data_IF_321297461255
#
_entry.id   IF_321297461255
#
_cell.length_a   1.000
_cell.length_b   1.000
_cell.length_c   1.000
_cell.angle_alpha   90.00
_cell.angle_beta   90.00
_cell.angle_gamma   90.00
#
_symmetry.space_group_name_H-M   'P 1'
#
loop_
_entity.id
_entity.type
_entity.pdbx_description
1 polymer ?
#
# COMPACT_ATOMS: atom_id res chain seq x y z
N UNK A 1 -8.89 -40.77 -9.92
CA UNK A 1 -8.63 -41.51 -8.86
C UNK A 1 -8.14 -40.35 -7.97
N UNK A 2 -8.49 -40.81 -6.37
CA UNK A 2 -8.32 -39.65 -5.55
C UNK A 2 -6.56 -40.24 -4.52
N UNK A 3 -5.79 -39.86 -4.80
CA UNK A 3 -4.49 -40.09 -3.57
C UNK A 3 -4.79 -39.86 -2.10
N UNK A 4 -4.85 -40.68 -1.68
CA UNK A 4 -4.86 -40.48 -0.17
C UNK A 4 -3.61 -40.17 0.62
N UNK A 5 -3.61 -38.89 0.89
CA UNK A 5 -2.45 -38.71 1.65
C UNK A 5 -2.10 -39.29 2.89
N UNK A 6 -1.28 -39.64 3.51
CA UNK A 6 -0.99 -40.68 4.69
C UNK A 6 -0.41 -39.48 5.60
N UNK A 7 -0.72 -39.71 6.95
CA UNK A 7 -0.73 -38.84 8.03
C UNK A 7 1.07 -38.69 8.12
N UNK A 8 1.72 -39.83 7.99
CA UNK A 8 3.13 -39.56 8.17
C UNK A 8 4.04 -38.71 6.77
N UNK A 9 3.25 -38.49 6.14
CA UNK A 9 3.70 -37.77 5.18
C UNK A 9 3.85 -36.29 5.15
N UNK A 10 3.16 -36.20 6.20
CA UNK A 10 2.69 -34.38 6.39
C UNK A 10 4.22 -34.06 7.61
N UNK A 11 5.20 -33.18 7.01
CA UNK A 11 5.88 -32.15 7.58
C UNK A 11 6.01 -31.52 9.00
N UNK A 12 5.54 -32.01 10.28
CA UNK A 12 5.11 -30.90 11.18
C UNK A 12 5.91 -29.92 11.60
N UNK A 13 7.18 -30.38 11.10
CA UNK A 13 8.09 -28.47 11.43
C UNK A 13 7.89 -27.10 9.80
N UNK A 14 7.65 -27.83 9.00
CA UNK A 14 6.75 -26.72 8.06
C UNK A 14 5.89 -26.32 8.62
N UNK A 15 4.78 -26.82 8.81
CA UNK A 15 3.66 -26.45 9.99
C UNK A 15 3.87 -25.67 10.90
N UNK A 16 4.72 -26.13 11.47
CA UNK A 16 4.65 -25.13 12.87
C UNK A 16 5.98 -23.88 12.75
N UNK A 17 6.58 -23.93 11.62
CA UNK A 17 7.12 -22.75 10.64
C UNK A 17 6.27 -21.67 10.32
N UNK A 18 5.37 -22.10 9.43
CA UNK A 18 4.50 -21.63 9.19
C UNK A 18 4.14 -20.47 9.79
N UNK A 19 3.18 -21.22 10.71
CA UNK A 19 2.54 -20.18 11.93
C UNK A 19 3.34 -19.22 12.71
N UNK A 20 4.32 -19.28 13.06
CA UNK A 20 5.73 -19.01 13.48
C UNK A 20 5.86 -17.17 12.77
N UNK A 21 5.70 -17.42 10.97
CA UNK A 21 6.34 -16.64 10.01
C UNK A 21 5.15 -15.52 10.40
N UNK A 22 3.86 -15.92 10.81
CA UNK A 22 2.90 -14.87 10.47
C UNK A 22 2.42 -14.58 11.62
N UNK A 23 3.49 -14.62 12.69
CA UNK A 23 2.94 -14.35 14.02
C UNK A 23 4.00 -13.07 14.25
N UNK A 24 3.86 -11.75 13.99
CA UNK A 24 4.93 -10.76 14.58
C UNK A 24 5.34 -10.45 15.82
N UNK A 25 4.70 -11.41 16.78
CA UNK A 25 4.70 -10.86 18.22
C UNK A 25 6.31 -12.16 18.55
N UNK A 26 6.12 -12.95 17.80
CA UNK A 26 7.86 -14.17 17.66
C UNK A 26 9.10 -13.76 17.02
N UNK A 27 10.04 -12.91 17.98
CA UNK A 27 10.96 -12.45 17.23
C UNK A 27 11.98 -12.93 16.26
N UNK A 28 12.79 -12.63 15.48
CA UNK A 28 13.08 -13.51 13.85
C UNK A 28 13.98 -14.77 14.45
N UNK A 29 14.46 -14.77 15.31
CA UNK A 29 15.77 -15.84 16.00
C UNK A 29 14.96 -17.40 16.39
N UNK A 30 13.43 -17.25 16.63
CA UNK A 30 12.34 -17.87 17.49
C UNK A 30 11.82 -18.61 16.00
N UNK A 31 11.77 -18.39 14.44
CA UNK A 31 10.99 -18.26 13.46
C UNK A 31 11.88 -19.82 12.82
N UNK A 32 13.23 -19.76 12.71
CA UNK A 32 13.57 -21.01 12.45
C UNK A 32 14.35 -22.00 13.08
N UNK A 33 13.97 -23.25 13.66
CA UNK A 33 14.09 -24.12 14.48
C UNK A 33 15.91 -23.93 13.88
N UNK A 34 17.04 -23.91 14.96
CA UNK A 34 18.20 -23.85 14.90
C UNK A 34 18.89 -25.19 13.79
N UNK A 35 18.90 -24.54 12.42
CA UNK A 35 19.95 -25.48 11.57
C UNK A 35 21.40 -24.62 12.21
N UNK A 36 22.27 -25.53 12.59
CA UNK A 36 23.51 -24.90 13.17
C UNK A 36 24.33 -24.59 11.76
N UNK A 37 24.83 -22.85 11.86
CA UNK A 37 25.38 -22.45 10.48
C UNK A 37 26.77 -22.24 11.47
N UNK A 38 27.53 -23.95 11.47
CA UNK A 38 29.12 -23.28 11.74
C UNK A 38 29.53 -21.91 11.51
N UNK A 39 30.48 -21.23 12.36
CA UNK A 39 31.58 -20.57 11.59
C UNK A 39 32.81 -20.96 12.17
N UNK A 40 33.51 -20.98 10.74
CA UNK A 40 34.54 -21.12 10.43
C UNK A 40 35.30 -19.48 10.35
N UNK A 41 36.47 -19.44 10.69
CA UNK A 41 37.51 -18.13 10.62
C UNK A 41 38.81 -18.39 9.66
N UNK A 42 38.82 -18.05 8.98
CA UNK A 42 40.51 -17.47 8.01
C UNK A 42 41.43 -18.52 7.59
N UNK A 43 42.24 -18.02 6.84
CA UNK A 43 43.45 -18.18 6.40
C UNK A 43 43.55 -17.60 5.20
N UNK A 44 44.17 -16.27 5.59
CA UNK A 44 45.07 -15.60 4.46
C UNK A 44 46.51 -16.50 3.55
N UNK A 45 46.56 -16.02 2.17
CA UNK A 45 48.04 -15.35 1.39
C UNK A 45 47.76 -15.88 -0.06
N UNK A 46 48.44 -15.27 -0.78
CA UNK A 46 48.65 -14.96 -2.43
C UNK A 46 47.45 -14.10 -3.51
N UNK A 47 48.56 -13.06 -3.61
CA UNK A 47 48.41 -12.47 -4.90
C UNK A 47 49.41 -12.98 -5.37
N UNK A 48 49.88 -12.95 -6.49
CA UNK A 48 50.08 -11.63 -7.07
C UNK A 48 49.59 -11.31 -8.86
N UNK A 49 48.93 -9.78 -8.95
CA UNK A 49 49.55 -8.88 -10.10
C UNK A 49 49.34 -9.61 -11.37
N UNK A 50 48.13 -8.64 -12.46
CA UNK A 50 48.14 -8.91 -13.84
C UNK A 50 47.04 -7.51 -14.09
N UNK A 51 47.99 -6.77 -14.91
CA UNK A 51 47.45 -5.93 -15.50
C UNK A 51 46.90 -6.04 -16.33
N UNK A 52 45.48 -5.39 -17.08
CA UNK A 52 45.71 -3.67 -17.90
C UNK A 52 44.16 -3.38 -17.93
N UNK A 53 43.84 -2.08 -18.10
CA UNK A 53 43.38 -1.36 -19.44
C UNK A 53 42.46 -1.35 -19.28
N UNK A 54 40.83 -0.94 -18.25
CA UNK A 54 40.28 0.13 -19.26
C UNK A 54 39.03 0.17 -20.67
N UNK A 55 37.91 0.53 -20.12
CA UNK A 55 36.89 1.43 -20.96
C UNK A 55 35.77 2.01 -19.95
N UNK A 56 35.62 3.07 -19.80
CA UNK A 56 34.80 3.52 -19.34
C UNK A 56 33.73 3.86 -20.46
N UNK A 57 32.73 3.52 -20.15
CA UNK A 57 31.57 4.32 -21.38
C UNK A 57 30.26 4.59 -20.35
N UNK A 58 30.47 5.92 -19.36
CA UNK A 58 29.28 6.30 -18.95
C UNK A 58 28.16 6.67 -20.31
N UNK A 59 26.94 5.59 -20.60
CA UNK A 59 26.14 6.65 -20.92
C UNK A 59 24.31 6.67 -19.68
N UNK A 60 24.71 7.24 -19.34
CA UNK A 60 23.75 8.47 -18.81
C UNK A 60 22.30 8.72 -19.32
N UNK A 61 21.52 8.14 -18.80
CA UNK A 61 20.13 8.74 -18.93
C UNK A 61 18.89 9.36 -18.07
N UNK A 62 19.69 10.71 -17.64
CA UNK A 62 18.86 11.68 -17.22
C UNK A 62 17.61 11.96 -17.50
N UNK A 63 16.99 10.86 -16.98
CA UNK A 63 15.33 11.07 -17.26
C UNK A 63 14.45 10.84 -15.76
N UNK A 64 15.04 11.37 -14.56
CA UNK A 64 14.23 11.06 -13.42
C UNK A 64 13.84 12.34 -12.73
N UNK A 65 14.35 13.50 -12.96
CA UNK A 65 13.65 14.61 -12.03
C UNK A 65 12.26 15.24 -12.30
N UNK A 66 12.08 15.31 -13.82
CA UNK A 66 10.68 15.50 -13.59
C UNK A 66 9.37 14.68 -13.63
N UNK A 67 9.43 13.73 -13.66
CA UNK A 67 8.37 12.46 -13.68
C UNK A 67 8.63 12.39 -11.99
N UNK A 68 9.77 12.30 -11.35
CA UNK A 68 9.38 12.57 -9.72
C UNK A 68 9.04 13.46 -9.04
N UNK A 69 9.25 14.76 -9.66
CA UNK A 69 8.33 16.07 -9.35
C UNK A 69 7.25 15.84 -9.66
N UNK A 70 6.23 15.49 -10.62
CA UNK A 70 5.07 15.41 -11.33
C UNK A 70 4.41 14.65 -10.36
N UNK A 71 4.74 13.58 -9.44
CA UNK A 71 4.78 12.51 -8.84
C UNK A 71 4.33 13.52 -7.32
N UNK A 72 5.15 13.85 -7.17
CA UNK A 72 5.34 14.05 -5.77
C UNK A 72 3.85 15.99 -5.74
N UNK A 73 3.97 16.02 -6.94
CA UNK A 73 2.69 17.54 -7.04
C UNK A 73 1.44 16.91 -7.05
N UNK A 74 1.45 15.55 -7.69
CA UNK A 74 0.30 15.03 -7.59
C UNK A 74 -0.34 14.38 -5.98
N UNK A 75 0.68 13.62 -5.70
CA UNK A 75 0.53 13.20 -4.36
C UNK A 75 0.42 14.21 -3.15
N UNK A 76 -0.03 15.79 -3.48
CA UNK A 76 0.37 16.72 -2.55
C UNK A 76 -1.33 16.97 -3.39
N UNK A 77 -1.32 17.03 -4.31
CA UNK A 77 -2.88 17.70 -4.50
C UNK A 77 -3.86 16.47 -4.11
N UNK A 78 -4.03 15.55 -4.11
CA UNK A 78 -4.40 14.60 -3.45
C UNK A 78 -4.88 14.74 -2.09
N UNK A 79 -3.59 14.80 -1.43
CA UNK A 79 -3.64 14.94 -0.35
C UNK A 79 -4.77 16.53 0.55
N UNK A 80 -4.32 17.66 -0.17
CA UNK A 80 -4.94 18.65 -0.28
C UNK A 80 -6.30 18.96 -0.58
N UNK A 81 -6.86 17.75 -1.60
CA UNK A 81 -8.30 17.24 -1.75
C UNK A 81 -9.01 16.53 -0.63
N UNK A 82 -8.29 15.55 -0.03
CA UNK A 82 -9.22 14.70 0.23
C UNK A 82 -9.00 14.16 1.63
N UNK A 83 -7.65 14.93 2.31
CA UNK A 83 -7.46 14.86 3.64
C UNK A 83 -7.41 16.45 4.43
N UNK A 84 -8.34 16.53 4.27
CA UNK A 84 -9.19 17.97 4.94
C UNK A 84 -10.39 17.32 6.01
N UNK A 85 -10.08 17.85 7.19
CA UNK A 85 -11.04 17.27 8.03
C UNK A 85 -12.33 18.42 8.38
N UNK A 86 -13.36 17.85 8.38
CA UNK A 86 -14.43 19.09 8.11
C UNK A 86 -15.39 18.83 9.11
N UNK A 87 -15.23 20.41 9.91
CA UNK A 87 -16.29 20.28 11.04
C UNK A 87 -17.55 20.40 10.70
N UNK A 88 -18.60 19.12 10.48
CA UNK A 88 -19.87 19.67 10.70
C UNK A 88 -20.68 18.75 11.35
N UNK A 89 -21.27 19.07 12.69
CA UNK A 89 -22.06 19.18 13.61
C UNK A 89 -22.72 17.91 13.27
N UNK A 90 -22.65 16.61 13.51
CA UNK A 90 -23.31 15.21 13.32
C UNK A 90 -25.04 15.38 13.40
N UNK A 91 -25.57 16.45 14.37
CA UNK A 91 -27.13 16.65 14.16
C UNK A 91 -27.49 17.12 12.69
N UNK A 92 -26.68 17.78 11.65
CA UNK A 92 -26.36 18.18 10.44
C UNK A 92 -26.48 16.92 9.17
N UNK A 93 -25.44 16.04 9.95
CA UNK A 93 -25.69 14.83 8.91
C UNK A 93 -26.58 14.11 8.37
N UNK A 94 -26.38 12.97 7.75
CA UNK A 94 -27.23 11.99 7.17
C UNK A 94 -26.82 10.88 7.00
N UNK A 95 -27.21 9.54 7.77
CA UNK A 95 -26.46 8.59 7.53
C UNK A 95 -26.64 8.16 6.38
N UNK A 96 -25.69 7.28 5.55
CA UNK A 96 -25.70 6.41 4.15
C UNK A 96 -24.88 5.22 4.69
N UNK A 97 -25.38 3.90 4.47
CA UNK A 97 -24.63 2.71 4.08
C UNK A 97 -23.90 2.38 2.78
N UNK A 98 -22.53 2.11 3.12
CA UNK A 98 -21.48 2.11 2.60
C UNK A 98 -21.30 0.47 2.51
N UNK A 99 -20.82 -0.06 1.19
CA UNK A 99 -20.55 -1.52 0.80
C UNK A 99 -19.00 -1.36 1.85
N UNK A 100 -19.06 -3.07 2.38
CA UNK A 100 -18.34 -3.02 3.40
C UNK A 100 -16.80 -3.45 2.70
N UNK A 101 -16.11 -3.47 1.25
CA UNK A 101 -15.17 -3.22 1.21
C UNK A 101 -14.67 -2.27 0.61
N UNK A 102 -15.68 -0.82 0.63
CA UNK A 102 -14.99 0.30 0.53
C UNK A 102 -14.91 1.18 1.92
N UNK A 103 -15.57 0.49 3.02
CA UNK A 103 -15.13 0.93 4.21
C UNK A 103 -13.60 0.91 4.59
N UNK A 104 -13.37 -0.54 4.49
CA UNK A 104 -11.98 -1.06 4.82
C UNK A 104 -11.16 -0.55 4.16
N UNK A 105 -11.02 -0.33 2.44
CA UNK A 105 -10.24 0.62 1.62
C UNK A 105 -10.45 1.90 2.42
N UNK A 106 -11.33 2.46 2.65
CA UNK A 106 -11.24 3.80 3.18
C UNK A 106 -10.30 3.65 4.51
N UNK A 107 -11.01 3.38 5.34
CA UNK A 107 -10.12 2.85 6.86
C UNK A 107 -8.91 3.01 6.82
N UNK A 108 -8.26 1.55 5.92
CA UNK A 108 -6.97 1.87 5.50
C UNK A 108 -6.00 2.93 5.03
N UNK A 109 -6.89 3.68 3.79
CA UNK A 109 -6.88 5.12 3.14
C UNK A 109 -6.04 6.13 4.74
N UNK A 110 -7.25 6.52 5.35
CA UNK A 110 -6.99 7.03 6.65
C UNK A 110 -5.74 6.67 7.45
N UNK A 111 -5.63 5.16 7.89
CA UNK A 111 -4.75 4.96 8.87
C UNK A 111 -3.47 5.03 8.48
N UNK A 112 -2.90 4.34 7.10
CA UNK A 112 -1.38 4.41 6.98
C UNK A 112 -1.56 6.19 6.23
N UNK A 113 -2.32 6.80 5.33
CA UNK A 113 -1.81 7.95 4.62
C UNK A 113 -2.54 9.33 5.85
N UNK A 114 -3.36 9.16 6.21
CA UNK A 114 -3.79 10.65 7.42
C UNK A 114 -3.32 10.42 8.67
N UNK A 115 -2.52 9.16 9.36
CA UNK A 115 -2.14 9.14 10.06
C UNK A 115 -3.50 9.06 11.52
N UNK A 116 -4.87 8.77 10.84
CA UNK A 116 -6.18 9.21 11.79
C UNK A 116 -6.53 10.35 11.96
N UNK A 117 -5.97 11.78 11.63
CA UNK A 117 -5.92 13.10 11.24
C UNK A 117 -7.55 13.39 10.46
N UNK A 118 -8.03 12.38 9.80
CA UNK A 118 -9.31 12.61 9.34
C UNK A 118 -10.10 11.77 9.64
N UNK A 119 -11.57 12.35 9.63
CA UNK A 119 -12.44 11.09 9.96
C UNK A 119 -13.39 10.44 8.84
N UNK A 120 -13.42 9.24 8.84
CA UNK A 120 -14.37 8.40 7.83
C UNK A 120 -15.06 9.30 7.06
N UNK A 121 -15.87 10.11 7.85
CA UNK A 121 -17.13 11.04 7.18
C UNK A 121 -16.68 12.17 6.67
N UNK A 122 -15.36 13.07 6.93
CA UNK A 122 -14.83 13.90 6.73
C UNK A 122 -13.94 13.40 5.41
N UNK A 123 -13.36 12.26 4.83
CA UNK A 123 -13.26 11.58 3.98
C UNK A 123 -14.32 11.34 3.00
N UNK A 124 -15.51 10.79 3.07
CA UNK A 124 -16.45 10.65 2.72
C UNK A 124 -17.18 11.90 1.86
N UNK A 125 -17.32 13.17 2.38
CA UNK A 125 -17.61 14.43 2.51
C UNK A 125 -16.65 15.02 1.38
N UNK A 126 -15.67 14.90 1.47
CA UNK A 126 -14.53 15.43 0.48
C UNK A 126 -14.85 14.49 -0.99
N UNK A 127 -14.46 13.50 -0.80
CA UNK A 127 -15.21 12.62 -2.02
C UNK A 127 -16.72 12.93 -2.59
N UNK A 128 -17.15 13.52 -1.96
CA UNK A 128 -18.83 13.73 -2.72
C UNK A 128 -18.25 15.26 -3.21
N UNK A 129 -17.46 16.19 -2.37
CA UNK A 129 -17.36 17.47 -2.92
C UNK A 129 -17.05 17.38 -4.14
N UNK A 130 -15.88 16.47 -4.16
CA UNK A 130 -14.97 17.04 -5.42
C UNK A 130 -15.88 16.43 -6.42
N UNK A 131 -16.59 14.92 -6.39
CA UNK A 131 -17.34 14.94 -7.11
C UNK A 131 -18.47 15.84 -7.91
N UNK A 132 -19.16 16.20 -6.64
CA UNK A 132 -20.32 17.44 -7.26
C UNK A 132 -19.58 18.79 -7.84
N UNK A 133 -18.55 19.29 -7.51
CA UNK A 133 -17.29 19.83 -7.95
C UNK A 133 -17.28 19.53 -9.73
N UNK A 134 -16.76 18.63 -9.81
CA UNK A 134 -16.19 18.14 -11.20
C UNK A 134 -17.12 17.44 -11.90
N UNK A 135 -18.50 17.08 -11.79
CA UNK A 135 -19.64 16.83 -12.28
C UNK A 135 -20.69 17.30 -12.04
N UNK A 136 -20.99 18.55 -11.68
CA UNK A 136 -22.12 19.33 -11.24
C UNK A 136 -22.64 19.95 -12.39
N UNK A 137 -22.42 19.99 -13.33
CA UNK A 137 -22.47 20.83 -15.04
C UNK A 137 -23.92 19.30 -15.60
N UNK A 138 -22.69 18.38 -15.84
CA UNK A 138 -23.17 17.20 -16.48
C UNK A 138 -24.91 16.80 -15.82
N UNK A 139 -24.74 16.79 -14.00
CA UNK A 139 -25.53 16.49 -13.29
C UNK A 139 -26.65 17.32 -13.50
N UNK A 140 -26.64 19.01 -13.90
CA UNK A 140 -27.67 19.86 -14.02
C UNK A 140 -28.61 19.21 -15.10
N UNK A 141 -27.64 19.59 -16.39
CA UNK A 141 -27.78 18.99 -17.67
C UNK A 141 -28.99 18.17 -17.49
N UNK A 142 -28.37 16.46 -17.50
CA UNK A 142 -29.26 15.61 -16.86
C UNK A 142 -30.51 15.65 -16.37
N UNK A 143 -30.35 16.88 -15.04
CA UNK A 143 -31.35 16.72 -14.61
C UNK A 143 -32.55 17.69 -15.28
N UNK A 144 -31.98 19.21 -15.92
CA UNK A 144 -33.58 19.88 -16.68
C UNK A 144 -34.00 18.81 -17.80
N UNK A 145 -32.99 18.13 -18.36
CA UNK A 145 -33.38 16.66 -19.77
C UNK A 145 -34.70 16.40 -19.08
N UNK A 146 -34.32 15.67 -18.10
CA UNK A 146 -35.25 14.40 -17.53
C UNK A 146 -36.03 15.43 -16.50
N UNK A 147 -36.04 16.54 -16.00
CA UNK A 147 -37.33 17.35 -15.47
C UNK A 147 -37.91 17.90 -16.25
N UNK A 148 -38.08 17.87 -17.43
CA UNK A 148 -38.86 18.68 -18.22
C UNK A 148 -39.47 17.58 -19.29
N UNK A 149 -40.00 16.25 -18.26
CA UNK A 149 -40.67 14.95 -18.77
C UNK A 149 -41.67 14.69 -17.20
N UNK A 150 -41.53 15.79 -16.30
CA UNK A 150 -43.02 15.84 -15.36
C UNK A 150 -43.72 17.54 -15.98
#
# INVERSE_FOLDING_TARGET
MAKKTRVEDIDSNFIINSFRRDDMSIPPEARTNGVESEKQEESEDESPMGKEAGKEEEQKTEEMPARRRRSKDREQEYLAAFHKEVDIPARIGKTVYIRKEYHERIQRILRIIAKDEVSLFSYIDNVLTYHFEHFGEEIKKLYENNSSIF
#
